data_IF_931810844654
#
_entry.id   IF_931810844654
#
_cell.length_a   1.000
_cell.length_b   1.000
_cell.length_c   1.000
_cell.angle_alpha   90.00
_cell.angle_beta   90.00
_cell.angle_gamma   90.00
#
_symmetry.space_group_name_H-M   'P 1'
#
loop_
_entity.id
_entity.type
_entity.pdbx_description
1 polymer ?
#
# COMPACT_ATOMS: atom_id res chain seq x y z
N UNK A 1 -23.32 -2.35 24.23
CA UNK A 1 -23.59 -3.73 23.86
C UNK A 1 -22.44 -2.95 22.92
N UNK A 2 -21.04 -3.70 22.76
CA UNK A 2 -20.04 -3.32 21.56
C UNK A 2 -20.48 -4.25 20.48
N UNK A 3 -20.17 -3.40 18.87
CA UNK A 3 -20.67 -4.29 17.99
C UNK A 3 -19.42 -5.09 17.60
N UNK A 4 -19.28 -6.26 16.97
CA UNK A 4 -18.25 -7.23 16.99
C UNK A 4 -17.84 -6.49 15.96
N UNK A 5 -16.44 -6.41 16.12
CA UNK A 5 -15.43 -5.60 14.98
C UNK A 5 -15.38 -6.60 14.06
N UNK A 6 -15.63 -6.28 12.42
CA UNK A 6 -15.33 -6.29 11.44
C UNK A 6 -14.10 -7.14 11.04
N UNK A 7 -14.06 -8.27 11.11
CA UNK A 7 -12.28 -8.95 10.80
C UNK A 7 -12.00 -8.76 9.10
N UNK A 8 -10.71 -8.26 9.11
CA UNK A 8 -10.35 -7.94 7.75
C UNK A 8 -9.47 -9.22 7.22
N UNK A 9 -10.05 -9.81 6.50
CA UNK A 9 -9.42 -10.74 5.43
C UNK A 9 -8.69 -10.75 4.52
N UNK A 10 -7.38 -10.51 4.68
CA UNK A 10 -6.52 -10.58 3.21
C UNK A 10 -6.80 -11.64 2.09
N UNK A 11 -7.60 -11.26 1.35
CA UNK A 11 -7.93 -11.84 0.22
C UNK A 11 -8.14 -11.04 -1.38
N UNK A 12 -8.05 -9.61 -1.23
CA UNK A 12 -8.05 -9.20 -1.99
C UNK A 12 -9.33 -8.25 -2.53
N UNK A 13 -10.01 -8.24 -2.00
CA UNK A 13 -11.30 -8.33 -1.99
C UNK A 13 -11.55 -7.00 -0.18
N UNK A 14 -12.80 -5.93 -0.95
CA UNK A 14 -12.91 -4.42 0.57
C UNK A 14 -13.90 -5.69 0.93
N UNK A 15 -13.43 -5.51 2.51
CA UNK A 15 -14.47 -5.98 3.42
C UNK A 15 -14.88 -4.95 4.25
N UNK A 16 -16.24 -4.84 4.73
CA UNK A 16 -16.64 -3.43 5.40
C UNK A 16 -16.37 -3.25 7.02
N UNK A 17 -15.02 -3.85 6.74
CA UNK A 17 -14.31 -3.53 8.19
C UNK A 17 -13.45 -1.93 8.11
N UNK A 18 -13.03 -2.01 6.76
CA UNK A 18 -12.30 -0.95 6.46
C UNK A 18 -12.72 0.49 6.34
N UNK A 19 -14.21 0.82 6.28
CA UNK A 19 -14.87 2.24 6.05
C UNK A 19 -14.76 2.87 4.86
N UNK A 20 -14.65 4.04 4.19
CA UNK A 20 -14.77 4.72 3.25
C UNK A 20 -13.47 4.73 2.86
N UNK A 21 -13.04 4.78 1.53
CA UNK A 21 -11.75 5.38 1.12
C UNK A 21 -11.38 6.32 1.63
N UNK A 22 -9.76 6.42 1.61
CA UNK A 22 -8.89 7.10 2.44
C UNK A 22 -8.83 7.99 1.08
N UNK A 23 -8.61 7.33 -0.21
CA UNK A 23 -8.08 7.91 -1.47
C UNK A 23 -9.37 7.37 -2.49
N UNK A 24 -9.16 8.14 -3.51
CA UNK A 24 -10.12 7.38 -4.94
C UNK A 24 -9.56 8.32 -6.27
N UNK A 25 -9.20 7.82 -7.14
CA UNK A 25 -8.86 7.88 -8.04
C UNK A 25 -9.09 9.09 -9.22
N UNK A 26 -8.65 10.61 -9.60
CA UNK A 26 -8.71 11.37 -10.05
C UNK A 26 -8.68 10.70 -11.33
N UNK A 27 -7.78 10.64 -12.00
CA UNK A 27 -7.39 10.66 -13.54
C UNK A 27 -7.51 9.19 -14.45
N UNK A 28 -7.96 8.82 -15.61
CA UNK A 28 -8.36 7.50 -16.29
C UNK A 28 -6.75 6.88 -16.28
N UNK A 29 -6.38 5.50 -16.49
CA UNK A 29 -5.66 5.15 -16.73
C UNK A 29 -4.61 5.06 -18.12
N UNK A 30 -3.80 4.83 -18.05
CA UNK A 30 -3.03 5.14 -19.56
C UNK A 30 -1.72 3.56 -19.51
N UNK A 31 -1.87 2.69 -18.07
CA UNK A 31 -1.49 1.44 -18.52
C UNK A 31 -2.62 0.74 -18.58
N UNK A 32 -3.41 0.47 -19.03
CA UNK A 32 -4.64 0.40 -19.55
C UNK A 32 -5.55 -0.35 -18.74
N UNK A 33 -6.99 -0.23 -19.03
CA UNK A 33 -8.19 -0.84 -18.35
C UNK A 33 -8.20 -2.37 -18.27
N UNK A 34 -8.68 -3.14 -17.35
CA UNK A 34 -9.10 -4.36 -18.06
C UNK A 34 -10.28 -4.61 -18.41
N UNK A 35 -11.05 -4.16 -19.55
CA UNK A 35 -12.30 -4.20 -20.45
C UNK A 35 -11.84 -5.58 -21.59
N UNK A 36 -12.31 -6.56 -21.36
CA UNK A 36 -13.87 -6.71 -20.30
C UNK A 36 -13.38 -7.53 -19.08
N UNK A 37 -14.32 -7.74 -18.33
CA UNK A 37 -14.06 -8.22 -17.06
C UNK A 37 -13.28 -9.65 -17.62
N UNK A 38 -12.67 -9.79 -16.07
CA UNK A 38 -11.78 -10.89 -16.32
C UNK A 38 -10.69 -11.45 -17.58
N UNK A 39 -10.73 -10.00 -18.13
CA UNK A 39 -10.00 -10.05 -19.13
C UNK A 39 -7.99 -10.04 -18.17
N UNK A 40 -6.73 -10.69 -18.67
CA UNK A 40 -5.29 -10.27 -18.33
C UNK A 40 -5.20 -8.74 -19.28
N UNK A 41 -5.61 -7.98 -18.67
CA UNK A 41 -4.94 -6.57 -19.16
C UNK A 41 -5.29 -5.55 -18.13
N UNK A 42 -4.69 -4.46 -18.25
CA UNK A 42 -3.87 -3.54 -17.77
C UNK A 42 -3.85 -3.13 -15.91
N UNK A 43 -3.09 -2.11 -15.69
CA UNK A 43 -2.78 -1.86 -14.47
C UNK A 43 -3.79 -0.45 -14.09
N UNK A 44 -4.46 -0.41 -13.22
CA UNK A 44 -4.94 0.63 -12.59
C UNK A 44 -4.97 0.74 -11.63
N UNK A 45 -5.57 1.94 -10.93
CA UNK A 45 -5.97 2.13 -9.37
C UNK A 45 -7.03 2.85 -9.26
N UNK A 46 -7.67 2.71 -8.49
CA UNK A 46 -9.52 2.81 -8.23
C UNK A 46 -9.45 3.71 -7.03
N UNK A 47 -9.20 2.87 -6.18
CA UNK A 47 -9.93 3.42 -4.45
C UNK A 47 -8.40 2.92 -3.55
N UNK A 48 -7.84 3.79 -2.92
CA UNK A 48 -7.19 3.50 -1.40
C UNK A 48 -8.18 3.00 -0.22
N UNK A 49 -8.00 1.72 0.60
CA UNK A 49 -9.06 1.65 1.50
C UNK A 49 -7.85 1.23 2.83
N UNK A 50 -7.72 1.95 3.83
CA UNK A 50 -6.69 1.81 4.67
C UNK A 50 -7.33 1.40 6.57
N UNK A 51 -7.44 0.52 7.52
CA UNK A 51 -7.56 0.19 8.60
C UNK A 51 -6.87 -0.07 9.14
N UNK A 52 -6.15 0.73 10.29
CA UNK A 52 -5.54 0.05 11.70
C UNK A 52 -6.47 -0.81 12.51
N UNK A 53 -6.11 -1.99 13.09
CA UNK A 53 -6.51 -2.52 13.95
C UNK A 53 -5.73 -3.76 14.16
N UNK A 54 -5.72 -4.45 15.49
CA UNK A 54 -5.18 -5.51 15.89
C UNK A 54 -3.53 -5.34 15.81
N UNK A 55 -3.24 -4.19 15.94
CA UNK A 55 -1.82 -3.71 16.10
C UNK A 55 -1.30 -4.04 14.34
N UNK A 56 -1.68 -3.73 13.37
CA UNK A 56 -1.34 -3.74 11.70
C UNK A 56 -2.33 -2.81 10.64
N UNK A 57 -1.44 -2.46 9.76
CA UNK A 57 -1.78 -1.64 9.04
C UNK A 57 -2.95 -2.56 7.95
N UNK A 58 -3.82 -2.53 7.64
CA UNK A 58 -4.40 -3.45 6.34
C UNK A 58 -4.67 -2.44 5.47
N UNK A 59 -4.14 -2.23 4.10
CA UNK A 59 -4.22 -1.74 2.98
C UNK A 59 -4.55 -2.65 1.70
N UNK A 60 -5.77 -1.87 1.16
CA UNK A 60 -6.61 -2.24 -0.18
C UNK A 60 -6.51 -1.22 -1.44
N UNK A 61 -5.38 -1.33 -2.02
CA UNK A 61 -5.57 -0.96 -3.34
C UNK A 61 -6.48 -1.24 -4.34
N UNK A 62 -7.97 -0.93 -4.49
CA UNK A 62 -8.82 -1.34 -5.58
C UNK A 62 -8.32 -1.31 -6.90
N UNK A 63 -8.55 -2.11 -7.46
CA UNK A 63 -8.11 -1.89 -9.28
C UNK A 63 -7.68 -2.94 -10.28
N UNK A 64 -7.02 -3.21 -10.64
CA UNK A 64 -6.19 -3.88 -11.61
C UNK A 64 -4.35 -3.99 -11.64
N UNK A 65 -3.96 -5.36 -11.80
CA UNK A 65 -2.22 -5.20 -11.96
C UNK A 65 -2.09 -6.14 -13.27
N UNK A 66 -1.62 -5.82 -14.11
CA UNK A 66 -1.18 -7.16 -15.31
C UNK A 66 -0.09 -8.21 -14.89
N UNK A 67 -0.37 -9.63 -15.51
CA UNK A 67 0.67 -10.35 -15.31
C UNK A 67 1.57 -10.05 -16.29
N UNK A 68 2.60 -8.81 -16.56
CA UNK A 68 3.51 -8.74 -17.48
C UNK A 68 4.54 -7.63 -16.63
N UNK A 69 4.68 -8.03 -15.08
CA UNK A 69 5.99 -7.75 -14.72
C UNK A 69 6.06 -5.93 -14.09
N UNK A 70 4.90 -5.15 -14.83
CA UNK A 70 4.21 -4.36 -14.60
C UNK A 70 4.28 -3.87 -12.43
N UNK A 71 4.63 -2.91 -12.21
CA UNK A 71 4.78 -3.22 -10.38
C UNK A 71 4.19 -1.65 -9.90
N UNK A 72 3.08 -2.27 -8.59
CA UNK A 72 3.05 -2.32 -7.80
C UNK A 72 4.29 -1.26 -6.75
N UNK A 73 4.55 0.08 -6.91
CA UNK A 73 5.33 0.75 -5.57
C UNK A 73 4.20 1.38 -4.81
N UNK A 74 4.40 0.53 -3.52
CA UNK A 74 3.93 1.16 -2.33
C UNK A 74 5.69 2.08 -1.10
N UNK A 75 5.50 3.09 -1.60
CA UNK A 75 6.61 4.01 -0.30
C UNK A 75 5.55 4.12 0.82
N UNK A 76 6.35 3.69 2.38
CA UNK A 76 5.72 3.85 3.59
C UNK A 76 6.84 4.98 4.45
N UNK A 77 6.23 6.21 4.94
CA UNK A 77 6.35 7.33 5.80
C UNK A 77 6.31 6.76 7.18
N UNK A 78 6.68 6.13 8.44
CA UNK A 78 5.91 6.06 9.65
C UNK A 78 6.76 6.11 10.72
N UNK A 79 8.07 6.78 10.70
CA UNK A 79 9.04 6.90 11.53
C UNK A 79 9.83 8.26 11.04
N UNK A 80 10.38 9.59 11.94
CA UNK A 80 11.10 10.10 11.66
C UNK A 80 12.46 9.48 10.56
N UNK A 81 12.85 10.07 9.26
CA UNK A 81 14.01 9.87 8.99
C UNK A 81 13.35 9.41 7.46
N UNK A 82 14.35 8.66 6.83
CA UNK A 82 13.84 8.11 5.35
C UNK A 82 14.60 9.22 4.90
N UNK A 83 13.73 8.94 3.39
CA UNK A 83 14.31 9.96 2.03
C UNK A 83 12.78 10.05 1.27
N UNK A 84 12.62 11.88 1.22
CA UNK A 84 12.10 12.47 0.72
C UNK A 84 12.37 12.51 -0.81
N UNK A 85 13.52 12.27 -1.36
CA UNK A 85 14.47 12.58 -2.75
C UNK A 85 15.17 10.66 -2.51
N UNK A 86 14.89 9.98 -3.23
CA UNK A 86 15.17 8.31 -3.32
C UNK A 86 16.89 9.04 -3.65
N UNK A 87 17.90 7.92 -3.14
CA UNK A 87 18.81 8.04 -3.42
C UNK A 87 18.88 6.67 -4.30
N UNK A 88 20.21 6.46 -4.91
CA UNK A 88 20.51 4.99 -5.92
C UNK A 88 20.25 3.60 -4.91
N UNK A 89 20.58 3.90 -3.45
CA UNK A 89 20.40 2.66 -2.66
C UNK A 89 19.22 2.62 -1.76
N UNK A 90 18.71 1.56 -1.46
CA UNK A 90 19.54 0.37 -1.43
C UNK A 90 19.14 -0.40 -2.31
N UNK A 91 20.38 -1.56 -2.37
CA UNK A 91 20.25 -2.48 -3.89
C UNK A 91 19.62 -3.53 -3.42
N UNK A 92 18.25 -3.92 -4.08
CA UNK A 92 17.15 -4.72 -4.09
C UNK A 92 16.40 -5.31 -5.62
N UNK A 93 15.73 -6.07 -5.81
CA UNK A 93 15.04 -6.33 -6.87
C UNK A 93 16.34 -6.51 -8.10
N UNK A 94 16.11 -7.51 -8.07
CA UNK A 94 17.48 -8.49 -9.29
C UNK A 94 16.80 -8.57 -10.68
N UNK A 95 16.90 -8.60 -11.57
CA UNK A 95 16.45 -8.48 -12.74
C UNK A 95 17.75 -8.84 -13.81
N UNK A 96 17.51 -9.73 -14.32
CA UNK A 96 18.65 -9.94 -16.09
C UNK A 96 20.16 -9.84 -15.45
N UNK A 97 20.48 -9.99 -14.54
CA UNK A 97 21.91 -10.26 -14.55
C UNK A 97 22.68 -9.17 -14.38
N UNK A 98 22.42 -8.02 -14.59
CA UNK A 98 23.00 -6.92 -14.74
C UNK A 98 23.14 -5.59 -13.67
N UNK A 99 21.74 -5.26 -13.07
CA UNK A 99 21.69 -3.87 -12.14
C UNK A 99 20.56 -4.37 -11.23
N UNK A 100 20.96 -3.86 -10.01
CA UNK A 100 19.62 -3.90 -9.11
C UNK A 100 18.86 -2.54 -9.77
N UNK A 101 17.98 -3.21 -9.73
CA UNK A 101 16.51 -2.54 -10.68
C UNK A 101 16.52 -1.21 -9.56
N UNK A 102 16.58 -1.40 -8.24
CA UNK A 102 15.89 -0.33 -7.34
C UNK A 102 16.64 0.89 -7.50
N UNK A 103 17.67 0.75 -8.19
CA UNK A 103 18.27 2.54 -8.62
C UNK A 103 17.96 2.93 -9.79
N UNK A 104 17.02 2.71 -10.51
CA UNK A 104 16.41 3.20 -11.37
C UNK A 104 15.41 4.59 -10.74
N UNK A 105 14.72 3.90 -9.24
CA UNK A 105 14.13 5.19 -8.70
C UNK A 105 14.70 6.09 -8.13
N UNK A 106 16.00 6.46 -8.17
CA UNK A 106 16.93 7.40 -7.63
C UNK A 106 16.21 8.84 -8.38
N UNK A 107 16.36 9.49 -7.87
CA UNK A 107 15.70 11.19 -7.46
C UNK A 107 14.17 11.15 -7.78
N UNK A 108 13.36 10.28 -7.91
CA UNK A 108 11.98 10.27 -7.33
C UNK A 108 12.26 10.98 -6.42
N UNK A 109 11.05 12.57 -6.43
CA UNK A 109 10.75 13.49 -5.04
C UNK A 109 9.59 12.97 -5.00
N UNK A 110 9.01 12.94 -3.54
CA UNK A 110 7.45 12.48 -2.81
C UNK A 110 7.31 14.41 -2.35
N UNK A 111 6.03 14.00 -2.06
CA UNK A 111 5.38 15.12 -1.52
C UNK A 111 6.32 15.64 -0.05
N UNK A 112 6.19 16.98 0.07
CA UNK A 112 7.13 18.01 1.03
C UNK A 112 6.87 17.44 2.30
N UNK A 113 6.12 16.78 3.08
CA UNK A 113 6.52 15.92 4.32
C UNK A 113 6.30 14.73 4.50
N UNK A 114 6.36 13.82 3.06
CA UNK A 114 6.90 12.41 2.71
C UNK A 114 8.38 11.99 3.00
N UNK A 115 8.55 11.27 3.73
CA UNK A 115 10.50 10.53 3.44
C UNK A 115 10.00 9.18 3.73
N UNK A 116 10.28 8.51 2.89
CA UNK A 116 10.07 6.82 2.61
C UNK A 116 11.12 5.96 3.36
N UNK A 117 10.58 5.51 4.12
CA UNK A 117 11.33 5.00 5.57
C UNK A 117 11.20 3.23 4.78
N UNK A 118 10.55 2.63 4.10
CA UNK A 118 9.80 1.30 3.49
C UNK A 118 9.64 1.58 2.16
N UNK A 119 9.89 -0.09 1.51
CA UNK A 119 9.15 0.02 -0.15
C UNK A 119 8.58 -1.18 -0.12
N UNK A 120 7.42 -1.61 0.16
CA UNK A 120 6.92 -2.38 -0.33
C UNK A 120 6.49 -2.37 -2.07
N UNK A 121 6.77 -3.46 -2.65
CA UNK A 121 6.09 -3.52 -3.97
C UNK A 121 5.88 -4.95 -4.45
N UNK A 122 4.87 -5.15 -5.41
CA UNK A 122 4.62 -6.01 -5.85
C UNK A 122 4.37 -6.18 -7.26
N UNK A 123 4.68 -7.22 -7.96
CA UNK A 123 4.36 -7.88 -9.30
C UNK A 123 4.20 -8.86 -10.01
N UNK A 124 3.08 -8.72 -10.70
CA UNK A 124 3.10 -10.33 -11.25
C UNK A 124 3.42 -10.85 -12.71
N UNK A 125 3.95 -12.19 -12.64
CA UNK A 125 4.57 -12.61 -14.16
C UNK A 125 5.19 -13.51 -13.88
N UNK A 126 5.83 -14.45 -14.65
CA UNK A 126 6.80 -15.25 -14.71
C UNK A 126 6.70 -16.99 -14.50
N UNK A 127 7.28 -17.74 -15.07
CA UNK A 127 7.09 -18.88 -14.42
C UNK A 127 5.88 -20.09 -15.46
N UNK A 128 5.28 -19.37 -16.32
CA UNK A 128 3.78 -19.51 -16.82
C UNK A 128 2.79 -18.44 -17.24
N UNK A 129 1.55 -18.56 -17.45
CA UNK A 129 0.42 -17.51 -17.72
C UNK A 129 -0.81 -17.68 -16.31
N UNK A 130 -0.83 -16.79 -15.99
CA UNK A 130 -0.19 -15.67 -15.33
C UNK A 130 0.99 -15.74 -14.85
N UNK A 131 1.74 -16.64 -14.11
CA UNK A 131 2.36 -16.45 -12.99
C UNK A 131 2.56 -16.48 -12.10
N UNK A 132 3.62 -16.28 -11.08
CA UNK A 132 3.27 -16.42 -9.76
C UNK A 132 2.35 -14.57 -9.39
N UNK A 133 2.22 -14.12 -8.11
CA UNK A 133 2.36 -12.98 -7.71
C UNK A 133 3.63 -12.51 -6.76
N UNK A 134 3.96 -12.04 -6.80
CA UNK A 134 5.47 -11.57 -5.78
C UNK A 134 5.39 -10.38 -4.98
N UNK A 135 5.65 -9.95 -4.08
CA UNK A 135 5.61 -9.34 -2.78
C UNK A 135 6.98 -9.06 -2.12
N UNK A 136 7.75 -8.32 -2.26
CA UNK A 136 8.90 -7.60 -1.74
C UNK A 136 8.98 -6.40 -0.59
N UNK A 137 8.93 -6.18 0.45
CA UNK A 137 9.30 -5.50 1.42
C UNK A 137 10.65 -4.95 1.68
N UNK A 138 11.23 -4.19 1.97
CA UNK A 138 12.55 -3.17 2.12
C UNK A 138 12.19 -2.11 3.62
N UNK A 139 12.89 -2.28 4.34
CA UNK A 139 13.53 -1.20 5.04
C UNK A 139 14.62 -0.36 4.51
N UNK A 140 14.34 0.75 4.22
CA UNK A 140 15.30 1.67 2.66
C UNK A 140 16.52 2.21 4.14
N UNK A 141 16.27 2.04 5.22
CA UNK A 141 17.37 2.96 6.05
C UNK A 141 18.04 4.11 5.74
N UNK A 142 16.88 4.54 5.05
CA UNK A 142 17.51 6.16 4.61
C UNK A 142 18.43 6.26 3.49
N UNK A 143 18.09 5.63 2.67
CA UNK A 143 19.29 5.14 1.32
C UNK A 143 20.89 5.15 1.97
N UNK A 144 21.13 5.02 2.92
CA UNK A 144 22.75 5.20 3.59
C UNK A 144 23.29 3.70 3.34
N UNK A 145 23.09 2.72 3.07
CA UNK A 145 23.55 1.47 2.92
C UNK A 145 23.04 1.06 1.13
N UNK A 146 23.94 0.26 0.95
CA UNK A 146 23.52 -0.46 -0.45
C UNK A 146 22.99 -2.22 0.17
N UNK A 147 23.11 -2.63 1.21
CA UNK A 147 22.84 -3.78 1.85
C UNK A 147 21.83 -3.70 2.97
N UNK A 148 20.57 -3.83 3.03
CA UNK A 148 19.34 -3.23 4.13
C UNK A 148 18.51 -4.68 4.25
N UNK A 149 17.48 -4.46 5.53
CA UNK A 149 16.88 -5.47 5.82
C UNK A 149 15.77 -5.61 4.80
N UNK A 150 15.59 -6.80 4.24
CA UNK A 150 14.32 -7.07 3.33
C UNK A 150 14.23 -8.13 2.98
N UNK A 151 12.50 -8.51 2.74
CA UNK A 151 11.65 -9.66 2.94
C UNK A 151 10.79 -9.82 1.63
N UNK A 152 10.71 -10.80 1.08
CA UNK A 152 9.87 -11.14 -0.33
C UNK A 152 9.32 -12.80 0.11
N UNK A 153 7.83 -12.63 -0.74
CA UNK A 153 7.18 -13.86 -0.56
C UNK A 153 6.47 -13.80 -2.05
N UNK A 154 5.83 -15.07 -1.79
CA UNK A 154 5.42 -15.93 -3.36
C UNK A 154 4.27 -16.25 -2.50
N UNK A 155 3.34 -15.83 -3.90
CA UNK A 155 1.74 -16.28 -3.86
C UNK A 155 1.17 -17.39 -4.13
N UNK A 156 0.23 -18.17 -3.52
CA UNK A 156 -0.04 -19.49 -3.90
C UNK A 156 -0.81 -19.57 -5.42
N UNK A 157 -0.34 -20.63 -6.24
CA UNK A 157 -0.78 -20.78 -7.64
C UNK A 157 -1.81 -19.97 -7.52
N UNK A 158 -2.41 -19.54 -8.83
CA UNK A 158 -3.57 -18.42 -9.00
C UNK A 158 -4.97 -19.32 -9.25
N UNK A 159 -5.81 -19.08 -8.55
CA UNK A 159 -7.42 -19.50 -8.99
C UNK A 159 -8.47 -18.56 -9.64
N UNK A 160 -8.08 -18.89 -11.01
CA UNK A 160 -8.69 -17.66 -11.89
C UNK A 160 -7.65 -16.52 -12.01
N UNK A 161 -8.06 -15.28 -11.26
CA UNK A 161 -7.40 -13.92 -11.08
C UNK A 161 -7.09 -13.37 -9.61
N UNK A 162 -7.33 -14.61 -9.34
CA UNK A 162 -7.15 -14.43 -7.65
C UNK A 162 -5.49 -15.07 -6.98
N UNK A 163 -4.70 -14.54 -5.99
CA UNK A 163 -3.70 -15.31 -5.46
C UNK A 163 -3.90 -14.58 -4.62
N UNK A 164 -3.27 -15.52 -3.48
CA UNK A 164 -3.38 -14.99 -1.72
C UNK A 164 -2.10 -15.83 -1.19
N UNK A 165 -0.89 -15.03 -0.70
CA UNK A 165 0.24 -15.19 0.01
C UNK A 165 0.50 -14.79 1.26
N UNK A 166 1.85 -14.93 1.69
CA UNK A 166 2.18 -14.17 3.01
C UNK A 166 3.95 -14.42 2.69
N UNK A 167 4.53 -13.84 3.34
CA UNK A 167 6.13 -13.41 3.64
C UNK A 167 6.22 -13.71 5.74
N UNK A 168 6.83 -14.98 5.35
CA UNK A 168 7.01 -15.35 6.75
C UNK A 168 7.58 -14.59 8.00
N UNK A 169 7.78 -14.65 9.24
CA UNK A 169 8.29 -13.74 10.04
C UNK A 169 9.67 -14.20 9.74
N UNK A 170 11.05 -13.32 9.61
CA UNK A 170 12.24 -13.62 9.91
C UNK A 170 12.76 -14.10 8.21
N UNK A 171 11.52 -14.43 7.00
CA UNK A 171 12.22 -14.10 6.04
C UNK A 171 13.04 -13.46 5.40
N UNK A 172 14.31 -13.47 4.78
CA UNK A 172 15.15 -12.91 4.03
C UNK A 172 15.26 -12.53 2.30
N UNK A 173 14.94 -11.09 1.98
CA UNK A 173 14.66 -11.30 0.57
C UNK A 173 15.82 -11.41 -0.06
N UNK A 174 15.78 -11.85 -1.34
CA UNK A 174 17.21 -11.94 -2.45
C UNK A 174 18.24 -10.04 -1.79
N UNK A 175 19.18 -10.56 -1.90
CA UNK A 175 20.41 -8.99 -1.64
C UNK A 175 20.27 -8.50 -0.42
N UNK A 176 19.93 -9.22 0.81
CA UNK A 176 19.11 -8.43 1.96
C UNK A 176 19.90 -8.98 3.50
N UNK A 177 20.54 -7.55 3.63
CA UNK A 177 21.46 -7.99 4.97
C UNK A 177 20.74 -8.77 6.40
N UNK A 178 19.06 -8.59 6.33
CA UNK A 178 18.97 -9.68 7.12
C UNK A 178 16.68 -9.06 6.43
N UNK A 179 16.43 -9.96 7.77
CA UNK A 179 14.43 -9.65 7.59
C UNK A 179 14.18 -8.66 7.68
N UNK A 180 13.22 -7.43 6.93
CA UNK A 180 12.42 -6.18 7.37
C UNK A 180 11.35 -7.11 8.02
N UNK A 181 11.06 -8.33 8.54
CA UNK A 181 9.76 -8.37 9.16
C UNK A 181 10.03 -9.48 10.20
N UNK A 182 9.70 -8.91 11.54
CA UNK A 182 9.17 -9.78 12.96
C UNK A 182 8.49 -10.73 12.86
N UNK A 183 6.79 -9.93 11.73
CA UNK A 183 5.58 -10.86 12.12
C UNK A 183 5.47 -11.60 10.57
N UNK A 184 4.54 -12.68 10.42
CA UNK A 184 4.09 -12.15 8.74
C UNK A 184 3.58 -11.31 8.39
N UNK A 185 3.73 -11.28 6.86
CA UNK A 185 3.40 -9.73 6.44
C UNK A 185 2.45 -10.82 5.47
N UNK A 186 0.87 -10.41 5.13
CA UNK A 186 0.03 -11.21 4.59
C UNK A 186 -0.17 -10.23 3.21
N UNK A 187 -0.82 -11.03 2.27
CA UNK A 187 -0.96 -10.16 0.82
C UNK A 187 -1.92 -10.92 0.29
N UNK A 188 -2.56 -10.38 -0.55
CA UNK A 188 -3.53 -11.05 -1.74
C UNK A 188 -3.53 -10.07 -3.24
N UNK A 189 -4.25 -10.32 -4.42
CA UNK A 189 -4.40 -9.93 -5.23
C UNK A 189 -6.11 -10.72 -5.83
N UNK A 190 -6.79 -10.07 -6.16
CA UNK A 190 -7.66 -10.22 -6.80
C UNK A 190 -8.27 -9.04 -8.43
N UNK A 191 -7.62 -9.72 -8.83
CA UNK A 191 -7.69 -8.91 -9.95
C UNK A 191 -8.76 -9.35 -11.11
N UNK A 192 -9.66 -9.16 -10.62
CA UNK A 192 -11.06 -9.26 -11.17
C UNK A 192 -11.92 -8.21 -11.36
N UNK A 193 -11.73 -6.84 -11.06
CA UNK A 193 -11.90 -5.73 -11.81
C UNK A 193 -12.08 -5.73 -12.72
N UNK A 194 -13.38 -4.66 -13.05
CA UNK A 194 -13.77 -3.95 -14.84
C UNK A 194 -14.71 -2.98 -14.85
N UNK A 195 -14.34 -2.45 -13.93
CA UNK A 195 -14.84 -1.33 -13.39
C UNK A 195 -14.12 -0.03 -13.23
N UNK A 196 -15.19 0.92 -12.80
CA UNK A 196 -13.80 2.19 -12.14
C UNK A 196 -13.51 3.15 -13.38
N UNK A 197 -12.01 3.12 -12.92
CA UNK A 197 -11.14 4.45 -14.11
C UNK A 197 -11.58 3.62 -15.75
N UNK A 198 -11.35 4.12 -16.73
CA UNK A 198 -11.10 3.75 -18.05
C UNK A 198 -9.74 4.40 -18.50
N UNK A 199 -9.42 3.73 -19.63
CA UNK A 199 -8.59 4.21 -20.28
C UNK A 199 -8.63 5.36 -20.70
N UNK A 200 -7.51 6.57 -20.46
CA UNK A 200 -7.01 7.60 -21.14
C UNK A 200 -6.00 8.52 -20.43
N UNK A 201 -6.24 9.83 -20.09
CA UNK A 201 -6.25 10.89 -19.60
C UNK A 201 -7.05 11.62 -18.89
N UNK A 202 -8.28 11.80 -19.15
CA UNK A 202 -9.52 12.49 -18.79
C UNK A 202 -9.78 12.60 -17.25
N UNK A 203 -10.23 13.07 -16.72
CA UNK A 203 -11.24 12.91 -14.64
C UNK A 203 -11.87 12.02 -15.17
N UNK A 204 -11.60 10.85 -14.29
CA UNK A 204 -12.02 9.34 -13.65
C UNK A 204 -13.39 10.03 -12.95
N UNK A 205 -14.04 8.65 -13.46
CA UNK A 205 -15.53 8.95 -12.89
C UNK A 205 -15.42 8.53 -10.83
N UNK A 206 -15.07 9.18 -10.42
CA UNK A 206 -14.50 8.97 -8.92
C UNK A 206 -15.71 8.67 -8.58
N UNK A 207 -17.16 8.03 -8.60
CA UNK A 207 -18.35 7.44 -7.59
C UNK A 207 -18.35 5.71 -8.68
N UNK A 208 -17.72 5.52 -9.71
CA UNK A 208 -17.40 4.25 -10.32
C UNK A 208 -16.49 3.52 -9.99
N UNK A 209 -14.97 4.97 -9.46
CA UNK A 209 -14.14 3.96 -8.72
C UNK A 209 -14.06 3.34 -7.42
N UNK A 210 -14.85 4.15 -6.64
CA UNK A 210 -14.91 4.18 -5.40
C UNK A 210 -15.93 2.53 -5.15
N UNK A 211 -17.09 2.38 -6.20
CA UNK A 211 -17.53 1.31 -5.98
C UNK A 211 -16.37 -0.06 -6.42
N UNK A 212 -15.52 0.22 -6.79
CA UNK A 212 -14.74 -1.53 -7.02
C UNK A 212 -14.30 -1.76 -5.84
N UNK A 213 -14.22 -2.81 -5.85
CA UNK A 213 -13.72 -3.72 -4.39
C UNK A 213 -12.98 -5.03 -4.36
N UNK A 214 -12.29 -4.43 -5.67
CA UNK A 214 -11.44 -6.19 -5.80
C UNK A 214 -10.05 -5.32 -6.07
N UNK A 215 -8.57 -5.87 -5.81
CA UNK A 215 -7.55 -5.71 -5.78
C UNK A 215 -6.55 -6.25 -5.57
N UNK A 216 -5.44 -5.05 -4.70
CA UNK A 216 -4.01 -5.76 -4.19
C UNK A 216 -4.19 -4.96 -3.03
N UNK A 217 -4.05 -6.15 -1.76
CA UNK A 217 -4.23 -6.14 -0.48
C UNK A 217 -3.31 -6.44 0.65
N UNK A 218 -2.79 -6.01 1.42
CA UNK A 218 -1.83 -5.81 2.39
C UNK A 218 -2.18 -6.02 3.87
N UNK A 219 -1.29 -6.57 4.61
CA UNK A 219 -1.50 -6.23 6.13
C UNK A 219 0.26 -6.15 6.70
N UNK A 220 0.03 -5.21 7.01
CA UNK A 220 1.57 -5.14 7.95
C UNK A 220 1.27 -5.15 9.20
N UNK A 221 2.33 -5.65 10.15
CA UNK A 221 2.48 -5.00 11.18
C UNK A 221 3.29 -3.75 11.24
N UNK A 222 1.86 -3.24 12.73
CA UNK A 222 3.12 -1.92 13.13
C UNK A 222 3.97 -1.72 13.86
N UNK A 223 4.73 -3.12 14.49
CA UNK A 223 5.61 -3.36 14.87
C UNK A 223 6.80 -3.36 13.72
N UNK A 224 7.21 -3.80 12.53
CA UNK A 224 7.47 -3.68 11.38
C UNK A 224 7.70 -2.63 10.58
N UNK A 225 7.07 -1.31 10.89
CA UNK A 225 6.63 -0.16 10.72
C UNK A 225 7.44 0.85 11.24
N UNK A 226 8.27 0.49 12.05
CA UNK A 226 8.51 1.28 13.39
C UNK A 226 7.84 1.51 14.48
N UNK A 227 6.88 0.55 14.80
CA UNK A 227 5.92 0.52 16.02
C UNK A 227 4.87 2.27 16.04
N UNK A 228 4.74 3.22 15.11
CA UNK A 228 4.42 4.53 15.02
C UNK A 228 3.11 4.49 16.44
N UNK A 229 3.37 5.42 17.56
CA UNK A 229 3.04 5.44 18.48
C UNK A 229 1.26 5.78 18.55
N UNK A 230 0.26 5.95 18.97
CA UNK A 230 -1.19 6.56 18.86
C UNK A 230 -0.96 8.30 18.52
N UNK A 231 -1.95 8.34 17.72
CA UNK A 231 -1.94 9.93 16.99
C UNK A 231 -0.84 10.14 15.92
N UNK A 232 -0.06 9.21 15.70
CA UNK A 232 0.89 9.03 14.53
C UNK A 232 0.39 8.85 13.20
N UNK A 233 1.15 9.69 12.72
CA UNK A 233 0.87 9.39 11.02
C UNK A 233 1.41 8.36 10.35
N UNK A 234 0.88 7.79 9.68
CA UNK A 234 1.67 6.61 8.42
C UNK A 234 0.98 7.19 7.29
N UNK A 235 1.96 7.75 6.28
CA UNK A 235 1.73 8.51 5.20
C UNK A 235 2.17 7.02 4.32
N UNK A 236 1.72 7.23 3.43
CA UNK A 236 1.61 6.00 1.99
C UNK A 236 1.62 6.72 0.81
N UNK A 237 2.70 6.22 -0.26
CA UNK A 237 2.42 6.89 -1.86
C UNK A 237 2.44 5.67 -2.59
N UNK A 238 1.33 5.34 -3.00
CA UNK A 238 0.99 4.03 -4.25
C UNK A 238 0.92 4.75 -5.57
N UNK A 239 2.00 3.71 -6.47
CA UNK A 239 1.92 4.16 -7.99
C UNK A 239 2.44 2.94 -8.62
N UNK A 240 1.35 2.74 -10.18
CA UNK A 240 2.46 1.87 -11.01
C UNK A 240 3.57 2.17 -11.81
N UNK A 241 4.38 1.48 -11.79
CA UNK A 241 5.56 1.50 -12.61
C UNK A 241 5.83 0.45 -13.39
N UNK A 242 6.47 0.54 -14.48
CA UNK A 242 7.03 -0.47 -15.22
C UNK A 242 7.87 -1.33 -14.30
N UNK A 243 8.14 -2.97 -15.43
CA UNK A 243 8.85 -3.95 -14.50
C UNK A 243 10.64 -3.46 -13.86
N UNK A 244 11.01 -2.09 -14.78
CA UNK A 244 12.05 -1.78 -14.06
C UNK A 244 12.56 -0.51 -13.02
N UNK A 245 11.41 -0.30 -12.62
CA UNK A 245 11.03 0.95 -11.98
C UNK A 245 11.88 2.61 -12.70
N UNK A 246 11.71 2.41 -14.26
CA UNK A 246 11.99 3.65 -14.91
C UNK A 246 10.91 4.62 -15.42
N UNK A 247 10.01 4.12 -14.97
CA UNK A 247 9.18 4.61 -16.41
C UNK A 247 7.33 4.29 -15.73
N UNK A 248 7.31 6.01 -15.12
CA UNK A 248 5.83 5.73 -13.76
C UNK A 248 4.95 6.24 -14.73
N UNK A 249 4.06 5.03 -14.61
CA UNK A 249 2.22 5.40 -14.81
C UNK A 249 2.04 6.73 -14.53
N UNK A 250 0.88 7.06 -15.13
CA UNK A 250 -0.01 7.72 -14.42
C UNK A 250 -1.03 7.89 -13.50
N UNK A 251 -0.78 6.54 -12.77
CA UNK A 251 -1.42 6.07 -11.53
C UNK A 251 -1.37 5.92 -10.60
N UNK A 252 -1.50 7.06 -9.83
CA UNK A 252 -1.42 7.04 -8.63
C UNK A 252 -2.35 7.41 -7.47
N UNK A 253 -2.17 7.18 -6.13
CA UNK A 253 -3.59 6.82 -5.81
C UNK A 253 -3.82 8.20 -4.86
N UNK A 254 -2.88 8.93 -4.83
CA UNK A 254 -3.05 10.67 -4.60
C UNK A 254 -3.98 11.22 -5.59
N UNK A 255 -3.78 10.64 -6.70
CA UNK A 255 -4.29 10.88 -7.65
C UNK A 255 -3.76 11.96 -8.57
N UNK A 256 -3.68 12.08 -9.52
CA UNK A 256 -2.90 13.04 -10.37
C UNK A 256 -4.32 14.38 -11.10
N UNK A 257 -3.96 15.42 -11.52
CA UNK A 257 -4.87 15.98 -12.47
C UNK A 257 -5.40 15.95 -13.45
N UNK A 258 -6.30 16.03 -13.71
CA UNK A 258 -7.03 15.31 -15.41
C UNK A 258 -6.23 16.04 -16.03
N UNK A 259 -6.04 15.47 -17.14
CA UNK A 259 -4.83 16.09 -18.31
C UNK A 259 -4.06 15.07 -17.64
N UNK A 260 -3.39 14.53 -16.93
CA UNK A 260 -2.00 14.14 -16.99
C UNK A 260 -2.24 12.90 -17.14
N UNK A 261 -1.14 12.88 -18.36
CA UNK A 261 -0.27 11.45 -19.15
C UNK A 261 0.57 10.83 -18.33
N UNK A 262 1.16 9.13 -18.67
CA UNK A 262 2.26 8.67 -18.04
C UNK A 262 3.51 9.98 -17.50
N UNK A 263 3.76 9.50 -16.53
CA UNK A 263 4.99 10.80 -15.60
C UNK A 263 6.54 10.54 -16.17
N UNK A 264 6.35 8.90 -16.68
CA UNK A 264 7.33 8.25 -17.26
C UNK A 264 9.12 8.29 -16.74
N UNK A 265 10.37 9.12 -16.71
CA UNK A 265 11.53 8.75 -16.03
C UNK A 265 11.28 10.92 -15.49
N UNK A 266 10.39 11.43 -16.70
CA UNK A 266 11.19 12.66 -16.75
C UNK A 266 9.78 13.87 -16.02
N UNK A 267 8.93 13.27 -15.50
CA UNK A 267 7.80 13.53 -14.93
C UNK A 267 6.50 14.20 -16.08
N UNK A 268 7.37 14.26 -17.23
CA UNK A 268 6.24 14.58 -18.75
C UNK A 268 5.86 13.31 -19.80
N UNK A 269 6.27 12.49 -19.08
CA UNK A 269 5.95 11.51 -20.02
C UNK A 269 7.16 10.67 -21.16
N UNK A 270 8.43 11.02 -20.91
CA UNK A 270 9.60 10.93 -21.29
C UNK A 270 10.13 9.77 -20.70
N UNK A 271 10.95 8.95 -21.56
CA UNK A 271 11.94 7.69 -21.14
C UNK A 271 13.33 8.32 -20.42
N UNK A 272 13.39 7.86 -19.42
CA UNK A 272 15.05 8.84 -19.03
C UNK A 272 15.87 7.51 -18.28
N UNK A 273 15.07 6.42 -18.16
CA UNK A 273 16.29 5.21 -17.90
C UNK A 273 15.82 5.57 -15.90
N UNK A 274 15.64 6.29 -15.26
CA UNK A 274 15.48 6.54 -14.06
C UNK A 274 13.97 8.00 -13.77
N UNK A 275 13.38 7.41 -12.32
CA UNK A 275 12.61 8.72 -11.87
C UNK A 275 13.30 9.92 -11.82
N UNK A 276 14.42 10.04 -11.99
CA UNK A 276 14.88 11.36 -11.39
C UNK A 276 14.39 12.70 -11.66
N UNK A 277 13.40 12.69 -12.53
CA UNK A 277 12.50 14.59 -13.08
C UNK A 277 11.52 14.10 -12.57
N UNK A 278 10.74 12.33 -11.93
CA UNK A 278 9.52 12.88 -11.32
C UNK A 278 9.42 13.77 -9.80
N UNK A 279 8.82 14.53 -10.05
CA UNK A 279 8.52 15.32 -8.81
C UNK A 279 7.34 15.27 -8.25
N UNK A 280 6.47 14.36 -7.45
CA UNK A 280 5.32 14.19 -7.11
C UNK A 280 5.05 15.83 -6.17
N UNK A 281 5.72 16.18 -5.10
CA UNK A 281 5.86 17.76 -4.86
C UNK A 281 5.47 18.83 -5.24
N UNK A 282 5.82 18.55 -6.59
CA UNK A 282 4.91 19.56 -7.60
C UNK A 282 3.54 20.11 -7.68
N UNK A 283 3.04 18.70 -7.17
CA UNK A 283 1.11 18.68 -7.01
C UNK A 283 0.75 18.94 -6.03
N UNK A 284 1.15 20.22 -5.16
CA UNK A 284 0.90 20.57 -4.29
C UNK A 284 -0.52 20.56 -3.52
N UNK A 285 -1.76 21.21 -4.50
CA UNK A 285 -3.12 21.23 -4.37
C UNK A 285 -3.64 19.76 -4.40
N UNK A 286 -3.19 18.43 -4.87
CA UNK A 286 -3.36 17.43 -4.55
C UNK A 286 -2.38 16.20 -4.04
N UNK A 287 -2.28 16.13 -3.21
CA UNK A 287 -0.85 15.74 -2.38
C UNK A 287 -1.17 13.80 -2.84
N UNK A 288 0.06 13.69 -3.55
CA UNK A 288 0.25 12.51 -3.81
C UNK A 288 0.29 11.06 -2.74
N UNK A 289 0.89 11.20 -1.70
CA UNK A 289 0.52 10.36 -0.07
C UNK A 289 -0.77 10.82 0.52
N UNK A 290 -1.13 9.36 0.91
CA UNK A 290 -2.25 9.45 1.58
C UNK A 290 -2.25 9.33 3.01
N UNK A 291 -2.89 9.65 4.06
CA UNK A 291 -2.33 9.89 5.49
C UNK A 291 -3.53 8.59 6.03
N UNK A 292 -2.78 7.94 7.03
CA UNK A 292 -3.65 7.08 7.79
C UNK A 292 -3.06 7.74 9.39
N UNK A 293 -3.84 7.55 10.62
CA UNK A 293 -3.62 8.34 11.69
C UNK A 293 -3.95 6.72 12.59
N UNK A 294 -3.08 6.64 13.28
CA UNK A 294 -2.40 5.47 14.27
C UNK A 294 -3.84 5.32 15.47
N UNK A 295 -4.90 5.19 15.32
CA UNK A 295 -5.77 5.39 16.08
C UNK A 295 -5.67 4.99 18.05
N UNK A 296 -6.44 6.34 18.36
CA UNK A 296 -6.04 5.93 20.17
C UNK A 296 -6.73 4.77 20.44
N UNK A 297 -5.86 4.17 21.72
CA UNK A 297 -7.05 3.18 22.70
C UNK A 297 -7.95 3.45 23.19
N UNK A 298 -9.15 2.82 22.23
CA UNK A 298 -10.27 3.38 22.94
C UNK A 298 -10.21 2.68 24.59
N UNK A 299 -10.19 4.03 25.23
CA UNK A 299 -10.58 3.94 26.86
C UNK A 299 -11.36 3.00 26.99
N UNK A 300 -11.96 1.53 27.52
CA UNK A 300 -12.87 1.37 27.57
C UNK A 300 -13.34 2.32 29.21
N UNK A 301 -14.28 3.39 29.22
CA UNK A 301 -15.12 4.15 29.98
C UNK A 301 -15.49 3.18 31.15
N UNK A 302 -14.59 2.79 32.22
CA UNK A 302 -15.23 1.92 33.57
C UNK A 302 -16.15 2.15 34.21
N UNK A 303 -17.31 3.06 33.82
CA UNK A 303 -17.94 4.05 34.78
C UNK A 303 -19.34 2.98 34.92
N UNK A 304 -19.17 1.66 35.13
CA UNK A 304 -20.00 0.74 35.74
C UNK A 304 -20.20 -0.43 37.21
N UNK A 305 -18.90 0.44 37.43
CA UNK A 305 -18.83 -0.68 39.03
C UNK A 305 -18.88 0.02 40.35
N UNK A 306 -19.30 1.73 40.09
CA UNK A 306 -18.79 2.74 41.07
C UNK A 306 -20.53 2.88 41.85
N UNK A 307 -21.31 2.31 41.23
CA UNK A 307 -22.70 3.13 41.66
C UNK A 307 -23.83 2.12 42.22
N UNK A 308 -23.25 0.40 42.10
CA UNK A 308 -23.66 -0.60 42.91
C UNK A 308 -23.07 -0.57 44.18
N UNK A 309 -22.22 -0.17 44.80
CA UNK A 309 -21.33 -0.17 45.93
C UNK A 309 -21.47 0.34 46.97
N UNK A 310 -22.77 1.79 46.95
CA UNK A 310 -22.81 2.76 47.56
C UNK A 310 -24.35 2.53 47.99
N UNK A 311 -25.12 1.79 47.37
CA UNK A 311 -26.98 1.59 47.78
C UNK A 311 -26.56 0.31 48.80
N UNK A 312 -25.61 -0.09 49.64
CA UNK A 312 -25.93 -1.37 50.48
C UNK A 312 -25.47 -1.11 51.62
N UNK A 313 -25.10 0.15 51.99
CA UNK A 313 -24.37 -0.06 53.47
C UNK A 313 -25.58 1.26 54.22
N UNK A 314 -26.56 1.22 53.76
CA UNK A 314 -27.81 2.16 54.31
C UNK A 314 -28.71 1.60 54.50
N UNK A 315 -28.94 0.49 55.94
CA UNK A 315 -30.05 -0.01 56.63
C UNK A 315 -29.62 -0.79 57.89
N UNK A 316 -29.36 0.07 58.76
CA UNK A 316 -29.57 -0.55 60.41
C UNK A 316 -30.68 -0.42 60.72
N UNK A 317 -31.30 -1.57 61.25
CA UNK A 317 -32.51 -1.65 62.27
C UNK A 317 -32.94 -0.91 63.77
N UNK A 318 -33.75 -0.15 63.76
CA UNK A 318 -33.99 0.59 65.31
C UNK A 318 -34.93 -0.82 65.44
N UNK A 319 -34.41 -1.16 66.95
CA UNK A 319 -35.42 -2.12 67.57
C UNK A 319 -36.82 -1.56 68.32
N UNK A 320 -37.55 -2.52 68.85
CA UNK A 320 -38.65 -2.49 70.00
C UNK A 320 -37.76 -4.29 70.58
#
# INVERSE_FOLDING_TARGET
MTLPAFAITVDGTRDPGYGPPVAVQTVETQFGDASPPGALGGSELDAAYAKIEGGRLYLLLTGNHEPNFNKLDIFIDSQPGGENILSATPDYDFFNGSVWISSNLQGLTFDSLFEADYHLFSRWGGGGSPGPYEVDFVDRAGGAAALVPGSSGVGSATVGLVSTGSIAAGAVGPNAAGTALTQPLHFAINNNNAAGVVGGTGAANQAAAAAVATGMEFSIALADLGSPGNGAVIRISAMVNNGDHNYLSNQTLGGLPAGTGNLGGDGAGGFTGTLSGVDLGSYQNTPQSLRIVVPEPTTVVLAGLAVAGMIWFGRRPKGQ
#
